data_IF_611041195576
#
_entry.id   IF_611041195576
#
_cell.length_a   1.000
_cell.length_b   1.000
_cell.length_c   1.000
_cell.angle_alpha   90.00
_cell.angle_beta   90.00
_cell.angle_gamma   90.00
#
_symmetry.space_group_name_H-M   'P 1'
#
loop_
_entity.id
_entity.type
_entity.pdbx_description
1 polymer ?
#
# COMPACT_ATOMS: atom_id res chain seq x y z
N UNK A 1 -17.91 21.64 -29.25
CA UNK A 1 -17.47 20.59 -29.59
C UNK A 1 -16.38 20.67 -27.71
N UNK A 2 -17.24 19.48 -27.43
CA UNK A 2 -17.26 18.96 -25.83
C UNK A 2 -17.40 17.10 -25.87
N UNK A 3 -16.30 16.72 -26.58
CA UNK A 3 -16.35 14.85 -26.08
C UNK A 3 -14.94 14.37 -25.75
N UNK A 4 -14.03 14.79 -25.06
CA UNK A 4 -12.98 14.00 -24.12
C UNK A 4 -12.79 14.98 -23.14
N UNK A 5 -13.52 15.26 -22.27
CA UNK A 5 -12.76 16.06 -21.02
C UNK A 5 -13.33 15.23 -19.66
N UNK A 6 -14.51 14.04 -20.02
CA UNK A 6 -15.35 13.22 -19.03
C UNK A 6 -14.04 12.40 -18.29
N UNK A 7 -12.92 11.81 -19.04
CA UNK A 7 -11.66 10.91 -18.65
C UNK A 7 -10.73 11.19 -17.87
N UNK A 8 -10.49 12.87 -18.21
CA UNK A 8 -9.41 13.46 -17.57
C UNK A 8 -9.70 14.35 -15.87
N UNK A 9 -11.14 14.43 -16.18
CA UNK A 9 -11.96 14.81 -14.43
C UNK A 9 -12.18 13.84 -13.84
N UNK A 10 -12.02 12.40 -13.92
CA UNK A 10 -11.80 11.43 -13.04
C UNK A 10 -10.35 10.88 -12.43
N UNK A 11 -9.60 11.20 -13.32
CA UNK A 11 -7.81 11.25 -12.59
C UNK A 11 -7.86 12.20 -11.81
N UNK A 12 -8.01 13.61 -11.65
CA UNK A 12 -8.08 14.35 -10.88
C UNK A 12 -8.96 14.19 -9.40
N UNK A 13 -9.63 13.30 -9.60
CA UNK A 13 -9.95 12.11 -8.02
C UNK A 13 -9.43 10.94 -7.64
N UNK A 14 -9.18 10.23 -9.11
CA UNK A 14 -8.20 9.25 -8.33
C UNK A 14 -6.70 9.17 -8.01
N UNK A 15 -5.98 10.43 -8.78
CA UNK A 15 -4.75 10.00 -7.98
C UNK A 15 -4.56 10.82 -6.68
N UNK A 16 -5.09 12.04 -6.02
CA UNK A 16 -5.28 11.94 -4.59
C UNK A 16 -5.47 10.40 -3.84
N UNK A 17 -6.41 9.80 -4.27
CA UNK A 17 -7.04 8.37 -3.69
C UNK A 17 -5.70 7.61 -3.65
N UNK A 18 -5.11 7.42 -4.77
CA UNK A 18 -3.77 6.75 -4.86
C UNK A 18 -2.57 6.78 -3.94
N UNK A 19 -2.71 8.31 -3.72
CA UNK A 19 -1.66 8.65 -3.11
C UNK A 19 -1.75 8.81 -1.05
N UNK A 20 -3.40 8.83 -1.53
CA UNK A 20 -3.37 8.26 0.18
C UNK A 20 -3.39 7.06 0.43
N UNK A 21 -3.36 5.79 -0.08
CA UNK A 21 -3.15 4.73 0.04
C UNK A 21 -1.69 4.28 0.23
N UNK A 22 -0.78 5.22 -0.96
CA UNK A 22 0.34 5.05 -0.72
C UNK A 22 0.95 5.63 0.47
N UNK A 23 0.64 7.04 1.49
CA UNK A 23 0.93 7.53 2.15
C UNK A 23 0.55 6.54 3.61
N UNK A 24 -0.17 5.86 3.59
CA UNK A 24 -1.47 5.12 4.53
C UNK A 24 -0.18 3.43 4.87
N UNK A 25 -0.19 3.10 3.64
CA UNK A 25 1.33 1.40 3.30
C UNK A 25 2.71 2.35 4.18
N UNK A 26 2.91 3.44 3.54
CA UNK A 26 4.16 3.95 4.06
C UNK A 26 4.33 4.17 5.67
N UNK A 27 2.89 4.84 5.61
CA UNK A 27 3.43 5.14 7.31
C UNK A 27 3.32 3.90 8.03
N UNK A 28 2.66 2.73 7.68
CA UNK A 28 2.03 1.39 8.55
C UNK A 28 3.22 0.91 8.40
N UNK A 29 4.28 0.81 7.16
CA UNK A 29 5.46 0.23 7.38
C UNK A 29 6.66 1.34 8.01
N UNK A 30 6.74 2.31 7.85
CA UNK A 30 7.30 3.19 8.86
C UNK A 30 7.31 2.55 9.98
N UNK A 31 5.80 2.39 10.99
CA UNK A 31 5.55 2.52 12.11
C UNK A 31 5.74 0.65 12.66
N UNK A 32 5.89 -0.01 11.91
CA UNK A 32 6.16 -1.74 11.71
C UNK A 32 7.17 -1.67 11.96
N UNK A 33 8.50 -0.41 11.20
CA UNK A 33 9.94 -0.99 11.49
C UNK A 33 10.40 -0.25 12.36
N UNK A 34 9.97 0.97 12.92
CA UNK A 34 10.24 1.21 14.29
C UNK A 34 9.74 0.14 15.79
N UNK A 35 8.53 -0.42 15.78
CA UNK A 35 8.16 -0.92 16.37
C UNK A 35 9.18 -2.33 16.61
N UNK A 36 9.42 -3.08 15.42
CA UNK A 36 10.25 -4.34 15.35
C UNK A 36 11.84 -3.84 16.02
N UNK A 37 12.30 -2.59 15.28
CA UNK A 37 13.57 -2.06 15.64
C UNK A 37 13.26 -1.79 17.35
N UNK A 38 12.39 -1.14 18.24
CA UNK A 38 12.08 -1.20 19.66
C UNK A 38 12.19 -2.34 20.04
N UNK A 39 12.28 -3.25 20.21
CA UNK A 39 11.56 -4.37 20.34
C UNK A 39 12.44 -5.76 20.33
N UNK A 40 13.81 -5.14 19.48
CA UNK A 40 14.48 -5.95 19.45
C UNK A 40 14.47 -7.03 17.87
N UNK A 41 13.71 -7.13 17.12
CA UNK A 41 13.12 -7.85 16.46
C UNK A 41 12.39 -8.98 16.40
N UNK A 42 11.87 -8.94 17.68
CA UNK A 42 10.53 -10.12 18.15
C UNK A 42 9.91 -9.61 17.22
N UNK A 43 9.25 -11.03 16.42
CA UNK A 43 8.24 -10.92 15.39
C UNK A 43 7.47 -12.51 16.05
N UNK A 44 7.30 -12.17 17.31
CA UNK A 44 6.25 -12.56 18.07
C UNK A 44 4.88 -11.97 18.36
N UNK A 45 4.98 -10.98 18.46
CA UNK A 45 4.37 -9.68 18.27
C UNK A 45 3.70 -9.33 16.97
N UNK A 46 2.64 -9.09 16.63
CA UNK A 46 1.91 -8.41 15.78
C UNK A 46 1.17 -7.66 15.94
N UNK A 47 1.24 -6.60 14.66
CA UNK A 47 1.39 -5.11 14.72
C UNK A 47 0.51 -4.64 13.17
N UNK A 48 -0.57 -3.96 13.44
CA UNK A 48 -1.00 -3.45 12.17
C UNK A 48 -2.21 -4.73 11.30
N UNK A 49 -2.80 -3.92 10.02
CA UNK A 49 -3.41 -4.64 9.28
C UNK A 49 -3.19 -6.07 9.41
N UNK A 50 -3.70 -7.43 9.11
CA UNK A 50 -4.17 -8.06 8.49
C UNK A 50 -3.81 -7.62 7.02
N UNK A 51 -2.77 -9.15 7.17
CA UNK A 51 -1.65 -9.16 5.20
C UNK A 51 -2.10 -10.14 4.43
N UNK A 52 -2.91 -10.95 3.48
CA UNK A 52 -2.96 -12.29 3.49
C UNK A 52 -2.29 -11.97 1.96
N UNK A 53 -1.80 -13.38 1.44
CA UNK A 53 -0.90 -13.82 0.17
C UNK A 53 -1.81 -14.50 -0.79
N UNK A 54 -1.93 -13.24 -1.70
CA UNK A 54 -2.25 -13.13 -2.71
C UNK A 54 -3.73 -12.65 -2.28
N UNK A 55 -4.76 -13.18 -3.37
CA UNK A 55 -6.03 -12.49 -3.51
C UNK A 55 -6.92 -13.27 -2.17
N UNK A 56 -6.49 -13.97 -1.59
CA UNK A 56 -6.94 -14.71 -0.26
C UNK A 56 -7.69 -13.68 0.99
N UNK A 57 -8.34 -14.38 1.92
CA UNK A 57 -9.07 -13.39 2.84
C UNK A 57 -8.83 -14.84 4.03
N UNK A 58 -8.52 -15.89 3.19
CA UNK A 58 -8.24 -17.11 4.13
C UNK A 58 -7.44 -17.26 5.43
N UNK A 59 -7.81 -17.05 6.94
CA UNK A 59 -6.93 -17.16 8.16
C UNK A 59 -5.55 -18.34 7.87
N UNK A 60 -5.50 -19.18 6.83
CA UNK A 60 -4.49 -20.05 6.61
C UNK A 60 -3.50 -19.35 5.84
N UNK A 61 -4.07 -18.16 4.82
CA UNK A 61 -2.79 -17.51 4.10
C UNK A 61 -2.82 -16.41 4.79
N UNK A 62 -2.84 -15.91 5.90
CA UNK A 62 -2.38 -14.95 6.47
C UNK A 62 -1.30 -14.73 7.17
N UNK A 63 -0.41 -13.31 6.64
CA UNK A 63 1.12 -13.43 6.60
C UNK A 63 1.38 -12.94 7.76
N UNK A 64 2.79 -14.10 8.21
CA UNK A 64 3.34 -13.88 9.38
C UNK A 64 3.38 -12.20 9.98
N UNK A 65 4.19 -11.71 10.69
CA UNK A 65 4.79 -10.62 11.35
C UNK A 65 5.72 -10.63 10.17
N UNK A 66 6.71 -11.30 10.17
CA UNK A 66 7.91 -11.43 9.37
C UNK A 66 7.75 -10.93 8.14
N UNK A 67 6.46 -11.57 7.48
CA UNK A 67 5.91 -11.48 5.82
C UNK A 67 5.93 -10.45 5.71
N UNK A 68 4.92 -9.84 6.53
CA UNK A 68 4.36 -8.48 6.31
C UNK A 68 5.25 -7.25 6.30
N UNK A 69 6.20 -7.46 6.78
CA UNK A 69 7.33 -6.18 6.70
C UNK A 69 8.71 -6.63 5.73
N UNK A 70 8.60 -7.76 5.36
CA UNK A 70 9.32 -8.07 4.53
C UNK A 70 9.17 -7.96 2.83
N UNK A 71 7.75 -8.31 2.73
CA UNK A 71 7.08 -8.34 1.57
C UNK A 71 5.96 -7.88 1.10
N UNK A 72 4.58 -8.12 2.32
CA UNK A 72 3.31 -7.20 2.39
C UNK A 72 3.28 -5.66 2.37
N UNK A 73 4.27 -5.16 3.45
CA UNK A 73 4.43 -3.58 2.92
C UNK A 73 5.37 -3.14 2.06
N UNK A 74 6.46 -4.08 1.48
CA UNK A 74 7.19 -3.16 0.19
C UNK A 74 6.42 -3.85 -0.97
N UNK A 75 5.33 -4.59 -1.12
CA UNK A 75 4.88 -4.65 -2.40
C UNK A 75 3.93 -3.82 -2.25
N UNK A 76 3.06 -3.66 -1.18
CA UNK A 76 1.69 -2.96 -0.89
C UNK A 76 2.33 -1.44 -1.42
N UNK A 77 3.64 -0.91 -1.15
CA UNK A 77 3.56 0.14 -1.67
C UNK A 77 4.25 0.26 -2.96
N UNK A 78 5.23 -0.56 -3.44
CA UNK A 78 5.07 -0.48 -4.87
C UNK A 78 4.57 -0.93 -5.53
N UNK A 79 2.79 -1.38 -5.34
CA UNK A 79 1.95 -1.48 -6.17
C UNK A 79 1.32 0.07 -6.45
N UNK A 80 0.93 0.57 -5.10
CA UNK A 80 0.47 2.03 -4.98
C UNK A 80 1.08 3.21 -5.82
N UNK A 81 2.63 3.29 -5.58
CA UNK A 81 3.58 4.07 -6.44
C UNK A 81 3.38 3.81 -7.82
N UNK A 82 3.51 2.25 -8.23
CA UNK A 82 3.18 2.48 -9.78
C UNK A 82 1.65 2.60 -10.29
N UNK A 83 0.47 2.46 -9.76
CA UNK A 83 -0.39 2.75 -9.60
C UNK A 83 -0.46 4.67 -9.81
N UNK A 84 -0.12 5.02 -8.75
CA UNK A 84 -0.28 6.59 -8.62
C UNK A 84 1.13 7.54 -10.24
N UNK A 85 2.27 6.74 -10.37
CA UNK A 85 3.01 7.32 -11.52
C UNK A 85 1.97 7.20 -12.60
N UNK A 86 1.31 5.63 -13.00
CA UNK A 86 0.91 5.42 -14.22
C UNK A 86 -0.65 6.49 -14.20
N UNK A 87 -1.25 6.43 -13.56
CA UNK A 87 -2.38 7.59 -13.42
C UNK A 87 -2.37 9.39 -13.12
N UNK A 88 -0.91 9.50 -13.11
CA UNK A 88 -0.40 11.01 -12.71
C UNK A 88 -0.14 11.12 -14.23
N UNK A 89 0.70 10.02 -15.28
CA UNK A 89 1.28 10.76 -16.49
C UNK A 89 0.33 11.66 -17.17
N UNK A 90 -0.64 11.00 -17.62
CA UNK A 90 -1.49 11.68 -18.15
C UNK A 90 -1.82 12.78 -18.41
N UNK A 91 -2.06 13.26 -16.86
CA UNK A 91 -2.34 14.61 -16.40
C UNK A 91 -1.30 15.70 -17.02
N UNK A 92 0.04 15.62 -17.34
CA UNK A 92 0.79 16.22 -17.90
C UNK A 92 1.15 16.33 -19.22
#
# INVERSE_FOLDING_TARGET
MLKNEGPVYVLYLVVPVLAAFLIRETYSFIRSLRFYKGNGWDFTVDIGPKMYKGESTDPDFEMSPREKLLYGYPMGILIWATLLAGFSIPLF
#
